data_IF_068997906313
#
_entry.id   IF_068997906313
#
_cell.length_a   1.000
_cell.length_b   1.000
_cell.length_c   1.000
_cell.angle_alpha   90.00
_cell.angle_beta   90.00
_cell.angle_gamma   90.00
#
_symmetry.space_group_name_H-M   'P 1'
#
loop_
_entity.id
_entity.type
_entity.pdbx_description
1 polymer ?
#
# COMPACT_ATOMS: atom_id res chain seq x y z
N UNK A 1 9.44 -1.74 21.19
CA UNK A 1 8.35 -1.31 20.34
C UNK A 1 6.84 -1.22 21.70
N UNK A 2 6.65 -0.47 22.39
CA UNK A 2 5.24 -0.59 23.10
C UNK A 2 4.39 -0.85 22.41
N UNK A 3 3.66 -2.08 22.49
CA UNK A 3 2.33 -2.79 22.04
C UNK A 3 1.43 -1.80 21.27
N UNK A 4 1.11 -1.89 20.41
CA UNK A 4 -0.55 -0.83 19.55
C UNK A 4 -1.27 -1.27 20.06
N UNK A 5 -2.21 -0.69 21.10
CA UNK A 5 -3.61 -0.78 21.55
C UNK A 5 -4.13 -1.22 20.34
N UNK A 6 -5.20 -2.31 20.93
CA UNK A 6 -5.94 -2.81 19.81
C UNK A 6 -6.68 -1.89 19.07
N UNK A 7 -7.61 -1.30 19.76
CA UNK A 7 -8.46 -0.10 19.30
C UNK A 7 -7.94 0.63 18.14
N UNK A 8 -6.03 1.42 17.90
CA UNK A 8 -5.58 2.25 17.34
C UNK A 8 -5.04 1.17 15.68
N UNK A 9 -4.65 -0.39 16.40
CA UNK A 9 -4.45 -1.08 14.96
C UNK A 9 -6.06 -1.31 14.11
N UNK A 10 -7.59 -1.88 15.11
CA UNK A 10 -8.50 -1.29 14.06
C UNK A 10 -8.81 0.13 13.60
N UNK A 11 -8.33 0.70 13.86
CA UNK A 11 -8.36 2.16 13.38
C UNK A 11 -8.08 2.34 11.98
N UNK A 12 -6.43 2.00 11.90
CA UNK A 12 -5.60 1.77 11.11
C UNK A 12 -5.83 1.26 10.02
N UNK A 13 -6.82 -0.14 10.30
CA UNK A 13 -7.20 -1.09 9.52
C UNK A 13 -8.16 -0.63 8.55
N UNK A 14 -9.25 -0.25 9.24
CA UNK A 14 -10.23 0.39 8.56
C UNK A 14 -10.04 1.85 8.15
N UNK A 15 -9.39 2.61 8.36
CA UNK A 15 -8.66 3.59 7.70
C UNK A 15 -7.85 3.15 6.29
N UNK A 16 -7.16 2.20 6.28
CA UNK A 16 -6.20 1.42 5.21
C UNK A 16 -7.69 0.69 4.43
N UNK A 17 -8.65 0.15 4.56
CA UNK A 17 -9.87 -0.24 3.83
C UNK A 17 -10.42 0.70 3.24
N UNK A 18 -10.82 1.65 4.13
CA UNK A 18 -11.52 3.24 3.56
C UNK A 18 -11.02 3.38 2.33
N UNK A 19 -9.55 3.96 2.12
CA UNK A 19 -8.60 3.95 1.48
C UNK A 19 -8.85 3.82 0.08
N UNK A 20 -8.74 2.28 0.57
CA UNK A 20 -8.67 0.78 -1.07
C UNK A 20 -9.94 1.11 -1.31
N UNK A 21 -11.02 1.09 -0.85
CA UNK A 21 -12.27 1.30 -1.20
C UNK A 21 -12.41 2.52 -2.18
N UNK A 22 -12.43 3.69 -1.77
CA UNK A 22 -12.47 5.14 -2.59
C UNK A 22 -11.16 5.17 -4.03
N UNK A 23 -10.43 4.37 -3.54
CA UNK A 23 -9.47 4.18 -4.66
C UNK A 23 -10.38 3.62 -5.99
N UNK A 24 -10.60 2.70 -5.20
CA UNK A 24 -11.33 1.68 -6.21
C UNK A 24 -12.49 1.91 -6.96
N UNK A 25 -13.22 2.55 -6.00
CA UNK A 25 -14.38 3.95 -6.66
C UNK A 25 -14.03 4.79 -7.45
N UNK A 26 -13.13 5.31 -7.48
CA UNK A 26 -12.52 6.38 -8.59
C UNK A 26 -11.50 5.38 -9.85
N UNK A 27 -10.84 4.73 -9.48
CA UNK A 27 -10.41 3.53 -11.04
C UNK A 27 -11.49 3.07 -11.75
N UNK A 28 -12.68 2.47 -10.93
CA UNK A 28 -13.92 2.17 -11.78
C UNK A 28 -14.64 3.13 -12.49
N UNK A 29 -14.24 4.53 -12.31
CA UNK A 29 -14.76 5.64 -12.89
C UNK A 29 -16.48 5.97 -12.23
N UNK A 30 -16.55 5.50 -11.18
CA UNK A 30 -17.96 5.80 -10.82
C UNK A 30 -17.81 7.06 -10.33
N UNK A 31 -16.89 7.89 -9.75
CA UNK A 31 -17.01 8.95 -8.78
C UNK A 31 -15.92 9.81 -8.84
N UNK A 32 -15.22 10.80 -9.53
CA UNK A 32 -13.99 11.97 -9.03
C UNK A 32 -14.42 12.54 -7.75
N UNK A 33 -15.81 13.27 -7.42
CA UNK A 33 -15.96 13.98 -6.12
C UNK A 33 -15.58 13.38 -4.96
N UNK A 34 -15.18 12.44 -5.10
CA UNK A 34 -14.98 11.87 -3.63
C UNK A 34 -12.97 11.76 -3.55
N UNK A 35 -12.43 12.25 -4.41
CA UNK A 35 -11.15 12.79 -4.61
C UNK A 35 -10.73 13.32 -3.49
N UNK A 36 -11.08 14.40 -2.65
CA UNK A 36 -10.71 15.25 -1.58
C UNK A 36 -10.85 14.66 0.12
N UNK A 37 -11.76 13.58 -0.04
CA UNK A 37 -12.56 12.83 0.98
C UNK A 37 -11.35 11.76 1.51
N UNK A 38 -10.66 10.97 -0.07
CA UNK A 38 -9.65 10.22 -0.14
C UNK A 38 -8.21 10.63 0.43
N UNK A 39 -7.95 12.24 -0.29
CA UNK A 39 -6.61 12.29 -0.18
C UNK A 39 -6.74 12.77 1.72
N UNK A 40 -7.48 13.32 2.46
CA UNK A 40 -7.96 13.57 3.70
C UNK A 40 -7.60 12.41 4.19
N UNK A 41 -8.12 11.27 4.31
CA UNK A 41 -8.02 9.74 5.02
C UNK A 41 -6.37 9.37 4.53
N UNK A 42 -6.13 10.15 3.71
CA UNK A 42 -4.85 9.26 3.23
C UNK A 42 -3.88 9.92 4.33
N UNK A 43 -3.58 11.05 4.38
CA UNK A 43 -2.68 11.85 5.10
C UNK A 43 -3.25 11.66 6.50
N UNK A 44 -4.47 11.56 7.18
CA UNK A 44 -4.45 11.05 8.67
C UNK A 44 -3.81 9.65 8.62
N UNK A 45 -3.76 8.92 7.48
CA UNK A 45 -3.51 7.58 7.87
C UNK A 45 -1.65 7.68 7.83
N UNK A 46 -1.50 8.07 7.24
CA UNK A 46 0.09 8.83 6.92
C UNK A 46 0.64 9.23 8.48
N UNK A 47 -0.06 10.43 8.83
CA UNK A 47 -0.16 10.99 10.55
C UNK A 47 0.03 10.14 11.41
N UNK A 48 -1.09 9.55 11.18
CA UNK A 48 -1.12 8.24 12.66
C UNK A 48 -0.08 7.19 12.71
N UNK A 49 0.20 7.12 11.28
CA UNK A 49 1.29 5.67 10.82
C UNK A 49 3.07 6.16 11.33
N UNK A 50 3.51 7.48 11.14
CA UNK A 50 4.58 8.07 11.62
C UNK A 50 4.73 8.19 12.72
N UNK A 51 3.78 8.21 13.90
CA UNK A 51 3.82 8.29 15.41
C UNK A 51 4.41 6.58 15.43
N UNK A 52 3.55 5.82 15.13
CA UNK A 52 3.81 4.64 15.67
C UNK A 52 5.06 4.10 14.98
N UNK A 53 5.74 4.05 13.35
CA UNK A 53 6.62 3.70 12.47
C UNK A 53 8.27 4.09 13.60
N UNK A 54 8.92 3.19 13.41
CA UNK A 54 10.62 4.04 13.68
C UNK A 54 11.01 4.87 12.80
N UNK A 55 12.26 5.22 13.32
CA UNK A 55 12.97 6.79 13.57
C UNK A 55 13.28 6.95 12.11
N UNK A 56 13.42 5.43 11.20
CA UNK A 56 14.00 5.67 10.15
C UNK A 56 13.36 5.33 8.37
N UNK A 57 12.19 5.62 9.33
CA UNK A 57 11.15 6.02 8.02
C UNK A 57 10.41 7.40 8.38
N UNK A 58 10.09 7.75 9.20
CA UNK A 58 9.60 9.30 9.68
C UNK A 58 10.90 10.22 8.55
N UNK A 59 12.18 9.68 8.06
CA UNK A 59 12.68 10.17 7.50
C UNK A 59 11.61 10.51 6.12
N UNK A 60 11.17 9.39 5.51
CA UNK A 60 10.97 9.88 4.15
C UNK A 60 9.51 10.45 4.23
N UNK A 61 8.81 10.78 5.62
CA UNK A 61 7.89 11.90 5.70
C UNK A 61 8.15 13.29 5.91
N UNK A 62 9.59 13.29 6.02
CA UNK A 62 10.37 14.76 6.16
C UNK A 62 10.79 15.25 4.65
N UNK A 63 11.45 13.87 4.04
CA UNK A 63 12.09 14.29 2.57
C UNK A 63 10.34 14.63 1.80
N UNK A 64 9.16 14.13 1.83
CA UNK A 64 8.04 14.05 1.08
C UNK A 64 8.00 15.66 1.32
N UNK A 65 7.57 15.85 2.99
CA UNK A 65 7.28 17.28 3.38
C UNK A 65 8.40 18.77 2.72
N UNK A 66 9.99 18.09 2.71
CA UNK A 66 10.42 19.10 1.79
C UNK A 66 10.35 19.16 0.14
N UNK A 67 10.28 17.96 -0.35
CA UNK A 67 9.89 18.23 -1.89
C UNK A 67 8.76 18.56 -2.28
N UNK A 68 7.87 18.66 -1.65
CA UNK A 68 6.45 19.14 -1.34
C UNK A 68 6.51 21.06 -1.56
N UNK A 69 7.25 21.35 -0.12
CA UNK A 69 7.27 22.80 0.05
C UNK A 69 8.62 23.16 -1.15
N UNK A 70 9.27 22.24 -1.49
CA UNK A 70 9.99 22.98 -3.06
C UNK A 70 8.99 23.01 -4.06
N UNK A 71 8.35 21.91 -4.45
CA UNK A 71 7.64 21.85 -5.33
C UNK A 71 6.53 23.51 -5.48
N UNK A 72 6.50 23.95 -4.03
CA UNK A 72 5.65 25.09 -3.96
C UNK A 72 6.37 25.90 -4.48
N UNK A 73 7.81 26.59 -4.28
CA UNK A 73 8.73 27.80 -4.83
C UNK A 73 8.63 27.53 -5.91
N UNK A 74 8.85 26.37 -6.76
CA UNK A 74 9.45 26.26 -7.92
C UNK A 74 8.60 25.91 -9.18
N UNK A 75 6.97 25.68 -8.71
CA UNK A 75 6.49 25.13 -9.54
C UNK A 75 5.31 25.89 -9.96
N UNK A 76 4.85 26.73 -11.15
CA UNK A 76 3.58 27.13 -11.20
C UNK A 76 2.32 26.38 -10.87
N UNK A 77 2.48 25.36 -11.13
CA UNK A 77 1.42 24.60 -11.38
C UNK A 77 1.45 23.59 -10.35
N UNK A 78 2.04 24.29 -8.79
CA UNK A 78 1.94 23.13 -7.89
C UNK A 78 1.31 22.48 -7.60
N UNK A 79 -0.46 22.65 -7.53
CA UNK A 79 -1.44 22.19 -7.43
C UNK A 79 -1.60 20.76 -8.07
N UNK A 80 -1.75 20.53 -9.41
CA UNK A 80 -1.40 19.16 -10.12
C UNK A 80 -0.67 18.66 -9.85
N UNK A 81 0.95 18.67 -10.05
CA UNK A 81 1.58 18.33 -9.42
C UNK A 81 1.50 17.36 -7.80
N UNK A 82 1.05 18.00 -6.73
CA UNK A 82 0.83 17.36 -5.92
C UNK A 82 -0.60 16.85 -5.47
N UNK A 83 -1.47 17.05 -6.56
CA UNK A 83 -2.81 16.53 -6.56
C UNK A 83 -2.36 14.91 -7.24
N UNK A 84 -1.58 14.97 -8.17
CA UNK A 84 -0.90 13.82 -8.68
C UNK A 84 -0.08 12.81 -8.18
N UNK A 85 0.85 13.66 -7.00
CA UNK A 85 1.43 12.47 -6.15
C UNK A 85 0.56 12.07 -4.96
N UNK A 86 -0.45 12.48 -4.40
CA UNK A 86 -1.09 12.15 -3.32
C UNK A 86 -2.09 11.14 -4.07
N UNK A 87 -2.63 11.44 -4.87
CA UNK A 87 -3.13 10.63 -6.06
C UNK A 87 -2.67 9.01 -6.35
N UNK A 88 -1.06 8.90 -6.58
CA UNK A 88 -0.21 7.89 -6.61
C UNK A 88 -0.22 7.61 -5.31
N UNK A 89 0.00 8.02 -4.12
CA UNK A 89 0.82 7.69 -2.79
C UNK A 89 -0.90 7.12 -2.70
N UNK A 90 -2.14 6.99 -2.78
CA UNK A 90 -3.44 6.56 -2.83
C UNK A 90 -3.47 5.06 -3.23
N UNK A 91 -3.01 5.01 -4.63
CA UNK A 91 -3.27 4.08 -5.32
C UNK A 91 -2.09 2.72 -4.70
N UNK A 92 -0.97 3.74 -4.65
CA UNK A 92 -0.12 2.39 -4.12
C UNK A 92 -0.20 1.64 -2.57
N UNK A 93 -0.49 2.65 -1.49
CA UNK A 93 -1.25 2.35 -0.01
C UNK A 93 -2.67 1.45 -0.73
N UNK A 94 -3.45 1.39 -1.64
CA UNK A 94 -4.70 0.63 -1.82
C UNK A 94 -4.09 -0.29 -2.59
N UNK A 95 -2.84 -1.01 -3.72
CA UNK A 95 -2.63 -1.87 -4.30
C UNK A 95 -1.85 -2.91 -3.35
N UNK A 96 -0.99 -2.09 -2.33
CA UNK A 96 -0.28 -3.12 -1.71
C UNK A 96 -0.68 -3.82 -0.19
N UNK A 97 -1.59 -2.45 -0.18
CA UNK A 97 -2.78 -3.32 0.95
C UNK A 97 -3.98 -4.52 0.34
N UNK A 98 -4.31 -4.71 -0.73
CA UNK A 98 -4.77 -5.69 -1.61
C UNK A 98 -3.76 -7.00 -1.52
N UNK A 99 -2.78 -6.54 -2.61
CA UNK A 99 -1.85 -7.86 -2.89
C UNK A 99 -1.60 -8.26 -1.27
N UNK A 100 -1.20 -7.85 0.03
CA UNK A 100 -0.40 -8.08 1.27
C UNK A 100 -1.99 -8.63 2.14
N UNK A 101 -3.53 -8.87 1.96
CA UNK A 101 -4.68 -9.36 2.13
C UNK A 101 -4.85 -10.71 1.03
N UNK A 102 -4.75 -10.82 -0.28
CA UNK A 102 -4.72 -11.71 -1.33
C UNK A 102 -3.51 -12.54 -0.73
N UNK A 103 -1.93 -12.26 -0.11
CA UNK A 103 -0.65 -12.88 0.13
C UNK A 103 -1.42 -13.19 1.85
N UNK A 104 -2.24 -12.83 2.35
CA UNK A 104 -2.43 -13.61 3.55
C UNK A 104 -3.57 -14.76 3.75
N UNK A 105 -4.65 -14.33 2.42
CA UNK A 105 -5.20 -15.39 2.52
C UNK A 105 -4.85 -16.67 1.71
N UNK A 106 -3.71 -16.13 0.49
CA UNK A 106 -2.98 -17.44 0.14
C UNK A 106 -2.25 -18.13 1.09
N UNK A 107 -1.60 -17.68 1.89
CA UNK A 107 -0.81 -18.54 3.18
C UNK A 107 -1.80 -19.83 3.57
N UNK A 108 -2.93 -19.09 4.22
CA UNK A 108 -3.84 -19.85 4.84
C UNK A 108 -4.39 -20.82 4.25
N UNK A 109 -4.36 -21.31 3.08
CA UNK A 109 -4.77 -22.08 2.25
C UNK A 109 -3.70 -23.82 1.78
N UNK A 110 -4.66 -24.89 2.40
CA UNK A 110 -3.59 -25.77 2.56
C UNK A 110 -2.82 -26.46 0.93
N UNK A 111 -4.00 -26.03 0.27
CA UNK A 111 -3.84 -26.42 -1.52
C UNK A 111 -2.40 -25.63 -1.80
N UNK A 112 -2.25 -24.40 -1.60
CA UNK A 112 -1.02 -23.50 -2.06
C UNK A 112 -0.36 -24.54 -1.37
N UNK A 113 -0.23 -24.70 -0.19
CA UNK A 113 0.62 -25.29 1.10
C UNK A 113 1.53 -27.01 0.34
N UNK A 114 0.16 -27.34 -0.20
CA UNK A 114 0.79 -28.84 -0.84
C UNK A 114 1.06 -28.38 -2.15
N UNK A 115 0.96 -27.75 -3.43
CA UNK A 115 1.16 -27.14 -4.22
C UNK A 115 2.85 -26.89 -3.89
N UNK A 116 3.15 -25.94 -3.08
CA UNK A 116 4.68 -25.57 -2.63
C UNK A 116 5.23 -27.15 -2.27
N UNK A 117 4.89 -27.95 -1.34
CA UNK A 117 5.53 -29.36 -1.10
C UNK A 117 5.79 -29.71 -2.11
N UNK A 118 4.82 -29.70 -3.11
CA UNK A 118 5.06 -31.07 -4.48
C UNK A 118 5.96 -30.08 -5.24
N UNK A 119 6.06 -28.98 -4.96
CA UNK A 119 7.31 -28.33 -5.85
C UNK A 119 8.82 -28.14 -5.83
N UNK A 120 8.78 -28.01 -4.09
CA UNK A 120 10.02 -28.39 -3.34
C UNK A 120 10.34 -29.74 -3.65
N UNK A 121 10.07 -30.57 -3.74
CA UNK A 121 10.41 -32.22 -3.67
C UNK A 121 10.38 -32.60 -5.24
N UNK A 122 10.10 -31.57 -6.26
CA UNK A 122 10.68 -31.88 -8.16
C UNK A 122 12.25 -31.63 -8.20
N UNK A 123 12.50 -32.70 -8.74
CA UNK A 123 14.04 -32.79 -9.37
C UNK A 123 14.33 -31.50 -10.32
N UNK A 124 15.88 -31.01 -9.90
CA UNK A 124 16.18 -29.86 -9.96
C UNK A 124 15.92 -28.81 -11.27
N UNK A 125 15.89 -29.66 -12.55
CA UNK A 125 15.84 -29.33 -13.62
C UNK A 125 14.66 -29.11 -13.72
N UNK A 126 13.45 -28.95 -13.58
CA UNK A 126 12.26 -28.92 -13.31
C UNK A 126 11.61 -28.03 -12.55
N UNK A 127 11.92 -28.19 -11.48
CA UNK A 127 12.12 -26.59 -10.21
C UNK A 127 12.29 -25.53 -10.96
N UNK A 128 13.59 -25.23 -11.70
CA UNK A 128 13.89 -24.50 -12.47
C UNK A 128 12.60 -23.91 -13.24
N UNK A 129 12.65 -24.74 -14.46
CA UNK A 129 11.42 -24.48 -15.25
C UNK A 129 10.34 -23.57 -14.74
N UNK A 130 9.99 -24.43 -13.59
CA UNK A 130 8.30 -23.87 -12.87
C UNK A 130 8.78 -23.10 -12.33
N UNK A 131 10.37 -22.24 -11.88
CA UNK A 131 10.76 -21.46 -11.15
C UNK A 131 10.65 -19.94 -12.03
N UNK A 132 10.73 -20.40 -13.71
CA UNK A 132 11.13 -19.34 -14.29
C UNK A 132 9.60 -19.03 -15.08
N UNK A 133 9.00 -19.57 -14.98
CA UNK A 133 7.60 -19.60 -15.35
C UNK A 133 6.77 -19.04 -14.40
N UNK A 134 6.62 -19.72 -13.53
CA UNK A 134 5.61 -19.16 -12.58
C UNK A 134 5.97 -18.35 -11.29
N UNK A 135 7.58 -17.50 -11.39
CA UNK A 135 7.84 -17.29 -10.08
C UNK A 135 8.41 -15.59 -10.09
N UNK A 136 7.19 -15.30 -11.29
CA UNK A 136 7.47 -13.82 -11.41
C UNK A 136 6.08 -12.64 -11.29
N UNK A 137 5.02 -13.23 -11.17
CA UNK A 137 4.02 -13.11 -10.38
C UNK A 137 3.79 -13.10 -8.78
#
# INVERSE_FOLDING_TARGET
MSPIPVRTCKAIGLLTLCVSLLVLVRELGLSESLSPLMYALLLLLVLLLSFHVAMSRRVFVLVALLLSLMNIVWNEHWQATLESALFNACFITAFFSALTTLKFVAASSPAIRRCGQFLSQQPPGRRYLALSIGGQL
#
